data_IF_345604682238
#
_entry.id   IF_345604682238
#
_cell.length_a   1.000
_cell.length_b   1.000
_cell.length_c   1.000
_cell.angle_alpha   90.00
_cell.angle_beta   90.00
_cell.angle_gamma   90.00
#
_symmetry.space_group_name_H-M   'P 1'
#
loop_
_entity.id
_entity.type
_entity.pdbx_description
1 polymer ?
#
# COMPACT_ATOMS: atom_id res chain seq x y z
N UNK A 1 -20.64 40.33 54.34
CA UNK A 1 -20.04 39.83 53.22
C UNK A 1 -21.21 38.53 52.77
N UNK A 2 -22.25 39.49 52.39
CA UNK A 2 -23.01 39.27 51.22
C UNK A 2 -23.28 37.93 50.54
N UNK A 3 -24.74 37.98 51.07
CA UNK A 3 -25.83 36.72 50.21
C UNK A 3 -26.13 37.31 49.04
N UNK A 4 -26.02 37.41 47.81
CA UNK A 4 -26.60 37.83 46.64
C UNK A 4 -27.61 36.91 46.21
N UNK A 5 -29.33 37.71 46.87
CA UNK A 5 -30.32 37.03 45.72
C UNK A 5 -30.82 37.71 44.20
N UNK A 6 -30.65 37.00 43.79
CA UNK A 6 -30.70 37.88 42.15
C UNK A 6 -32.47 37.39 41.95
N UNK A 7 -33.29 38.32 41.86
CA UNK A 7 -34.24 38.47 41.26
C UNK A 7 -34.12 38.63 39.57
N UNK A 8 -35.67 37.01 39.90
CA UNK A 8 -36.00 36.82 38.20
C UNK A 8 -37.25 38.04 38.04
N UNK A 9 -36.71 38.79 37.27
CA UNK A 9 -37.58 39.38 36.42
C UNK A 9 -38.44 38.81 35.57
N UNK A 10 -39.80 38.38 35.67
CA UNK A 10 -40.62 37.90 34.15
C UNK A 10 -40.72 39.02 33.45
N UNK A 11 -40.24 39.10 32.07
CA UNK A 11 -40.75 39.98 31.13
C UNK A 11 -42.40 39.22 30.04
N UNK A 12 -43.39 40.00 30.92
CA UNK A 12 -44.67 39.74 30.27
C UNK A 12 -44.46 40.63 28.90
N UNK A 13 -44.04 39.30 28.01
CA UNK A 13 -44.01 40.12 26.28
C UNK A 13 -45.43 40.49 25.56
N UNK A 14 -46.12 41.50 25.79
CA UNK A 14 -47.50 42.18 25.34
C UNK A 14 -47.36 41.92 23.71
N UNK A 15 -47.66 40.67 22.95
CA UNK A 15 -48.58 40.50 22.07
C UNK A 15 -49.03 41.59 21.25
N UNK A 16 -48.84 42.42 20.82
CA UNK A 16 -49.72 43.86 20.05
C UNK A 16 -50.13 43.05 19.08
N UNK A 17 -51.46 42.22 18.86
CA UNK A 17 -51.84 41.97 17.35
C UNK A 17 -52.20 43.45 16.74
N UNK A 18 -51.48 43.15 15.68
CA UNK A 18 -51.36 44.92 14.69
C UNK A 18 -52.29 44.07 13.82
N UNK A 19 -53.29 44.86 13.55
CA UNK A 19 -54.54 44.97 12.47
C UNK A 19 -53.77 45.22 11.35
N UNK A 20 -53.60 44.13 10.40
CA UNK A 20 -52.86 44.83 9.05
C UNK A 20 -53.90 45.47 8.07
N UNK A 21 -53.85 46.81 8.09
CA UNK A 21 -54.82 47.48 7.11
C UNK A 21 -53.80 46.76 6.07
N UNK A 22 -54.93 46.39 5.11
CA UNK A 22 -54.60 46.03 3.74
C UNK A 22 -54.90 47.35 2.94
N UNK A 23 -53.80 47.62 2.01
CA UNK A 23 -54.07 49.06 1.17
C UNK A 23 -54.33 48.37 -0.37
N UNK A 24 -55.14 49.28 -0.66
CA UNK A 24 -55.94 49.23 -1.83
C UNK A 24 -54.53 50.41 -2.76
N UNK A 25 -54.23 49.65 -3.95
CA UNK A 25 -52.93 50.34 -4.50
C UNK A 25 -53.47 49.65 -6.33
N UNK A 26 -52.99 50.56 -7.18
CA UNK A 26 -53.65 50.60 -8.69
C UNK A 26 -52.40 49.72 -8.93
N UNK A 27 -52.59 48.65 -9.37
CA UNK A 27 -50.98 47.94 -10.28
C UNK A 27 -50.88 48.63 -11.91
N UNK A 28 -51.92 48.38 -12.32
CA UNK A 28 -51.34 49.31 -13.46
C UNK A 28 -52.91 50.07 -13.88
N UNK A 29 -52.37 51.29 -14.92
CA UNK A 29 -53.63 51.92 -15.73
C UNK A 29 -53.26 51.85 -17.14
N UNK A 30 -53.72 51.54 -18.38
CA UNK A 30 -53.55 51.97 -19.57
C UNK A 30 -55.16 52.16 -20.67
N UNK A 31 -54.42 52.68 -21.56
CA UNK A 31 -55.64 52.66 -22.59
C UNK A 31 -55.76 51.25 -23.34
N UNK A 32 -56.95 51.28 -23.46
CA UNK A 32 -57.21 49.87 -24.27
C UNK A 32 -57.84 50.27 -26.30
N UNK A 33 -57.25 50.82 -26.63
CA UNK A 33 -57.48 51.60 -27.70
C UNK A 33 -58.44 50.31 -29.24
N UNK A 34 -57.85 49.28 -29.16
CA UNK A 34 -58.73 48.63 -30.12
C UNK A 34 -60.20 48.35 -29.20
N UNK A 35 -60.99 48.81 -28.02
CA UNK A 35 -61.89 48.55 -27.10
C UNK A 35 -62.65 49.58 -27.69
N UNK A 36 -64.13 49.31 -28.45
CA UNK A 36 -64.61 50.57 -28.74
C UNK A 36 -66.18 50.15 -27.79
N UNK A 37 -66.06 49.84 -26.76
CA UNK A 37 -67.14 49.83 -26.07
C UNK A 37 -67.69 51.45 -25.34
N UNK A 38 -66.85 52.05 -25.16
CA UNK A 38 -67.43 53.55 -25.08
C UNK A 38 -67.77 54.10 -26.57
N UNK A 39 -67.62 53.92 -27.30
CA UNK A 39 -68.01 54.11 -28.43
C UNK A 39 -68.59 54.07 -29.41
N UNK A 40 -69.35 52.72 -29.08
CA UNK A 40 -70.27 52.12 -29.87
C UNK A 40 -70.99 50.88 -29.76
N UNK A 41 -70.32 50.17 -28.47
CA UNK A 41 -71.36 49.16 -28.05
C UNK A 41 -72.00 49.45 -26.88
N UNK A 42 -71.53 49.90 -26.16
CA UNK A 42 -72.44 50.18 -24.86
C UNK A 42 -72.11 51.99 -24.68
N UNK A 43 -72.20 52.76 -25.49
CA UNK A 43 -72.15 54.13 -25.06
C UNK A 43 -72.81 55.15 -23.91
N UNK A 44 -72.18 55.89 -22.82
CA UNK A 44 -73.25 56.70 -21.91
C UNK A 44 -72.57 58.03 -22.19
N UNK A 45 -73.66 59.08 -21.99
CA UNK A 45 -73.17 60.37 -22.40
C UNK A 45 -73.17 60.97 -20.96
N UNK A 46 -73.20 61.91 -20.90
CA UNK A 46 -73.24 62.71 -19.53
C UNK A 46 -74.51 63.98 -19.94
N UNK A 47 -74.21 64.61 -19.27
CA UNK A 47 -75.11 65.63 -19.07
C UNK A 47 -75.17 66.82 -19.90
N UNK A 48 -74.07 67.09 -20.86
CA UNK A 48 -73.65 67.85 -21.78
C UNK A 48 -74.56 66.96 -22.95
N UNK A 49 -74.35 65.92 -23.18
CA UNK A 49 -74.63 64.94 -24.52
C UNK A 49 -73.11 64.00 -24.95
N UNK A 50 -71.95 64.52 -24.12
CA UNK A 50 -71.15 64.01 -24.62
C UNK A 50 -70.64 62.45 -24.05
N UNK A 51 -69.83 62.02 -25.00
CA UNK A 51 -69.83 60.64 -24.61
C UNK A 51 -68.80 60.24 -23.61
N UNK A 52 -69.05 59.62 -22.56
CA UNK A 52 -68.11 59.52 -21.60
C UNK A 52 -67.05 58.54 -21.68
N UNK A 53 -65.67 58.54 -21.22
CA UNK A 53 -64.56 57.23 -21.26
C UNK A 53 -65.25 56.77 -20.45
N UNK A 54 -65.03 55.70 -20.67
CA UNK A 54 -65.22 53.79 -20.05
C UNK A 54 -63.72 53.42 -19.10
N UNK A 55 -63.96 53.35 -18.08
CA UNK A 55 -63.02 52.59 -16.93
C UNK A 55 -63.14 51.54 -16.57
N UNK A 56 -62.57 50.29 -16.84
CA UNK A 56 -62.53 49.17 -16.57
C UNK A 56 -62.08 48.59 -15.33
N UNK A 57 -62.39 48.72 -14.10
CA UNK A 57 -61.37 48.52 -13.14
C UNK A 57 -61.61 46.61 -12.95
N UNK A 58 -60.34 45.97 -12.97
CA UNK A 58 -60.25 44.70 -12.52
C UNK A 58 -59.82 44.48 -11.13
N UNK A 59 -61.09 43.96 -10.59
CA UNK A 59 -60.61 43.54 -9.34
C UNK A 59 -61.40 42.10 -9.03
N UNK A 60 -60.16 41.21 -7.71
CA UNK A 60 -61.51 40.32 -7.38
C UNK A 60 -61.85 40.22 -6.11
N UNK A 61 -62.01 41.67 -5.62
CA UNK A 61 -62.15 41.87 -4.36
C UNK A 61 -63.84 42.51 -4.57
N UNK A 62 -64.88 42.58 -4.00
CA UNK A 62 -66.62 43.39 -3.97
C UNK A 62 -66.22 44.24 -2.97
N UNK A 63 -67.08 45.43 -3.27
CA UNK A 63 -67.78 46.32 -2.46
C UNK A 63 -67.13 47.43 -2.31
N UNK A 64 -66.29 48.15 -3.34
CA UNK A 64 -65.64 49.33 -4.54
C UNK A 64 -66.65 49.90 -4.35
N UNK A 65 -66.52 51.77 -3.96
CA UNK A 65 -66.86 52.86 -4.19
C UNK A 65 -66.47 53.56 -4.86
N UNK A 66 -66.44 54.68 -5.74
CA UNK A 66 -65.90 55.34 -6.92
C UNK A 66 -66.21 57.01 -6.69
N UNK A 67 -65.02 57.67 -6.81
CA UNK A 67 -66.04 59.07 -6.95
C UNK A 67 -64.50 59.64 -7.60
N UNK A 68 -65.13 60.21 -8.68
CA UNK A 68 -64.49 60.93 -9.99
C UNK A 68 -64.35 62.23 -9.97
N UNK A 69 -64.71 63.08 -8.80
CA UNK A 69 -63.74 64.56 -8.38
C UNK A 69 -65.34 65.58 -8.77
N UNK A 70 -65.20 66.54 -9.29
CA UNK A 70 -66.17 67.42 -9.24
C UNK A 70 -66.62 67.10 -10.88
N UNK A 71 -66.79 66.52 -11.44
CA UNK A 71 -67.49 65.94 -13.10
C UNK A 71 -68.20 64.63 -12.57
N UNK A 72 -67.79 64.01 -11.65
CA UNK A 72 -69.05 63.32 -10.95
C UNK A 72 -68.64 61.72 -11.72
N UNK A 73 -69.54 60.62 -11.38
CA UNK A 73 -69.35 59.12 -12.58
C UNK A 73 -70.82 59.16 -12.71
N UNK A 74 -71.17 59.18 -13.98
CA UNK A 74 -71.90 59.06 -14.96
C UNK A 74 -72.87 57.44 -14.61
N UNK A 75 -72.08 56.97 -14.79
CA UNK A 75 -72.56 55.50 -14.42
C UNK A 75 -71.50 54.22 -13.85
N UNK A 76 -71.82 53.47 -12.87
CA UNK A 76 -71.37 52.14 -12.71
C UNK A 76 -71.91 51.21 -12.85
N UNK A 77 -71.04 50.16 -13.65
CA UNK A 77 -72.00 49.13 -14.05
C UNK A 77 -70.89 47.64 -13.44
N UNK A 78 -71.47 46.58 -12.41
CA UNK A 78 -70.93 45.70 -11.94
C UNK A 78 -70.72 44.45 -12.75
N UNK A 79 -69.58 44.10 -13.80
CA UNK A 79 -69.35 42.58 -13.82
C UNK A 79 -68.52 41.45 -13.41
N UNK A 80 -68.68 40.68 -13.50
CA UNK A 80 -67.92 39.61 -13.17
C UNK A 80 -66.52 39.91 -12.93
N UNK A 81 -65.87 39.95 -12.08
CA UNK A 81 -64.01 40.24 -12.12
C UNK A 81 -63.69 41.80 -12.39
N UNK A 82 -64.89 42.56 -12.87
CA UNK A 82 -64.51 43.97 -12.81
C UNK A 82 -65.50 44.89 -12.76
N UNK A 83 -65.16 46.25 -12.54
CA UNK A 83 -66.26 47.23 -12.32
C UNK A 83 -65.73 48.09 -13.85
N UNK A 84 -67.20 48.69 -14.40
CA UNK A 84 -67.68 49.55 -15.64
C UNK A 84 -67.46 50.74 -15.03
N UNK A 85 -66.51 51.67 -14.86
CA UNK A 85 -66.95 52.77 -14.88
C UNK A 85 -66.91 54.11 -15.99
N UNK A 86 -68.02 54.97 -16.10
CA UNK A 86 -68.57 55.79 -17.27
C UNK A 86 -68.18 56.88 -16.67
N UNK A 87 -67.05 57.89 -16.96
CA UNK A 87 -66.74 59.22 -16.39
C UNK A 87 -66.81 60.12 -17.17
N UNK A 88 -67.08 61.05 -17.21
CA UNK A 88 -67.32 62.72 -18.06
C UNK A 88 -65.39 62.51 -18.45
N UNK A 89 -65.47 63.34 -19.82
CA UNK A 89 -64.07 63.42 -20.31
C UNK A 89 -63.70 64.97 -19.90
N UNK A 90 -62.14 64.84 -19.53
CA UNK A 90 -61.54 65.72 -18.78
C UNK A 90 -61.67 65.61 -17.30
N UNK A 91 -62.01 64.33 -16.66
CA UNK A 91 -61.66 63.71 -15.23
C UNK A 91 -59.99 63.59 -15.66
N UNK A 92 -59.27 64.05 -14.22
CA UNK A 92 -58.23 63.78 -14.06
C UNK A 92 -57.59 62.84 -12.76
N UNK A 93 -58.49 62.52 -12.11
CA UNK A 93 -58.50 61.53 -10.76
C UNK A 93 -59.59 60.51 -10.82
N UNK A 94 -59.47 59.98 -9.66
CA UNK A 94 -60.54 58.86 -9.11
C UNK A 94 -60.03 58.66 -7.52
N UNK A 95 -61.20 58.59 -6.94
CA UNK A 95 -60.92 57.84 -5.53
C UNK A 95 -61.50 56.84 -5.40
N UNK A 96 -60.85 55.46 -4.55
CA UNK A 96 -61.49 54.28 -4.69
C UNK A 96 -61.51 53.91 -3.16
N UNK A 97 -62.80 53.27 -2.79
CA UNK A 97 -62.94 53.44 -1.07
C UNK A 97 -63.37 51.82 -0.98
N UNK A 98 -63.22 51.57 -0.01
CA UNK A 98 -63.35 49.94 -0.25
C UNK A 98 -63.29 49.78 1.65
N UNK A 99 -64.74 48.98 2.57
CA UNK A 99 -64.72 49.13 3.77
C UNK A 99 -63.74 48.42 4.33
N UNK A 100 -63.32 47.53 3.88
CA UNK A 100 -61.90 46.85 4.84
C UNK A 100 -60.64 46.92 4.07
N UNK A 101 -60.51 47.59 2.81
CA UNK A 101 -59.28 47.97 2.48
C UNK A 101 -58.99 49.06 2.44
N UNK A 102 -59.55 49.89 3.25
CA UNK A 102 -59.72 51.89 3.39
C UNK A 102 -59.92 52.29 1.73
N UNK A 103 -58.90 53.63 1.65
CA UNK A 103 -59.38 54.43 0.72
C UNK A 103 -58.44 54.95 0.06
N UNK A 104 -58.15 54.93 -1.14
CA UNK A 104 -57.37 55.05 -2.25
C UNK A 104 -57.21 56.52 -2.47
N UNK A 105 -56.86 57.58 -2.02
CA UNK A 105 -57.79 58.90 -2.76
C UNK A 105 -56.96 59.61 -3.86
N UNK A 106 -57.77 60.06 -4.19
CA UNK A 106 -57.17 61.14 -5.64
C UNK A 106 -56.14 60.40 -6.44
N UNK A 107 -56.11 59.36 -6.95
CA UNK A 107 -55.33 58.81 -7.87
C UNK A 107 -55.31 59.30 -9.27
N UNK A 108 -54.73 60.00 -9.12
CA UNK A 108 -54.28 60.84 -10.79
C UNK A 108 -54.01 59.72 -12.01
N UNK A 109 -54.55 60.17 -12.90
CA UNK A 109 -54.31 59.24 -13.76
C UNK A 109 -53.15 59.87 -14.51
N UNK A 110 -52.54 58.23 -15.01
CA UNK A 110 -51.19 59.07 -15.99
C UNK A 110 -51.44 59.86 -17.28
N UNK A 111 -52.82 59.58 -17.99
CA UNK A 111 -53.28 61.07 -18.74
C UNK A 111 -54.57 60.91 -18.19
N UNK A 112 -54.94 62.03 -19.19
CA UNK A 112 -55.95 62.68 -18.37
C UNK A 112 -57.46 61.85 -19.87
N UNK A 113 -58.11 61.49 -18.88
CA UNK A 113 -59.09 60.52 -19.67
C UNK A 113 -60.34 61.12 -20.64
N UNK A 114 -60.25 60.62 -21.90
CA UNK A 114 -60.88 61.34 -23.22
C UNK A 114 -61.92 60.40 -23.24
N UNK A 115 -62.66 61.29 -24.19
CA UNK A 115 -63.97 60.82 -25.04
C UNK A 115 -64.45 59.62 -25.60
N UNK A 116 -65.34 59.01 -25.62
CA UNK A 116 -65.31 57.98 -25.91
C UNK A 116 -64.35 57.01 -26.26
N UNK A 117 -63.44 56.94 -24.81
CA UNK A 117 -61.98 55.91 -25.11
C UNK A 117 -62.11 55.22 -23.45
N UNK A 118 -61.97 53.93 -24.08
CA UNK A 118 -62.08 52.87 -22.73
C UNK A 118 -60.12 52.56 -22.37
N UNK A 119 -60.37 52.51 -20.87
CA UNK A 119 -59.25 52.37 -20.06
C UNK A 119 -59.11 51.34 -19.18
N UNK A 120 -58.18 50.17 -18.81
CA UNK A 120 -58.04 49.31 -18.00
C UNK A 120 -57.44 49.89 -16.89
N UNK A 121 -57.43 49.22 -15.64
CA UNK A 121 -56.85 49.34 -14.15
C UNK A 121 -56.86 48.23 -13.60
N UNK A 122 -56.06 47.87 -13.21
CA UNK A 122 -55.74 46.42 -12.24
C UNK A 122 -55.77 46.95 -10.79
N UNK A 123 -56.37 46.78 -9.86
CA UNK A 123 -55.98 47.05 -8.32
C UNK A 123 -55.68 45.79 -7.90
N UNK A 124 -54.85 45.92 -6.97
CA UNK A 124 -54.26 45.33 -6.15
C UNK A 124 -54.07 45.59 -4.58
N UNK A 125 -54.81 44.19 -3.68
CA UNK A 125 -54.55 44.35 -2.26
C UNK A 125 -53.66 43.57 -1.59
N UNK A 126 -52.87 43.98 -1.36
CA UNK A 126 -51.37 43.56 -0.94
C UNK A 126 -51.62 42.55 0.06
N UNK A 127 -50.73 41.12 0.48
CA UNK A 127 -50.86 40.43 1.34
C UNK A 127 -49.21 39.87 1.72
N UNK A 128 -48.45 39.72 2.56
CA UNK A 128 -47.34 39.34 3.56
C UNK A 128 -46.62 38.22 2.67
N UNK A 129 -45.40 38.31 3.01
CA UNK A 129 -44.36 37.16 2.34
C UNK A 129 -44.13 36.41 3.49
N UNK A 130 -43.97 35.15 3.34
CA UNK A 130 -44.19 33.86 4.23
C UNK A 130 -42.89 33.34 3.87
N UNK A 131 -41.66 33.95 4.77
CA UNK A 131 -40.53 33.05 4.72
C UNK A 131 -41.11 31.75 5.52
N UNK A 132 -40.84 30.64 4.71
CA UNK A 132 -40.79 29.68 5.36
C UNK A 132 -39.61 29.13 6.02
N UNK A 133 -38.76 29.48 6.99
CA UNK A 133 -38.28 28.45 7.47
C UNK A 133 -38.31 27.79 7.74
N UNK A 134 -37.52 26.85 6.84
CA UNK A 134 -37.58 25.32 7.05
C UNK A 134 -36.37 24.88 7.96
N UNK A 135 -36.71 25.15 9.55
CA UNK A 135 -35.51 24.47 10.64
C UNK A 135 -34.78 23.39 10.08
N UNK A 136 -33.99 22.89 10.00
CA UNK A 136 -32.85 21.85 9.64
C UNK A 136 -33.30 21.28 10.80
N UNK A 137 -33.35 19.74 10.58
CA UNK A 137 -33.38 18.92 11.46
C UNK A 137 -32.25 18.64 12.50
N UNK A 138 -32.52 19.19 13.77
CA UNK A 138 -31.04 19.41 14.91
C UNK A 138 -30.02 18.22 14.77
N UNK A 139 -28.93 18.49 14.21
CA UNK A 139 -27.46 17.60 13.70
C UNK A 139 -26.79 18.52 14.61
N UNK A 140 -25.90 17.16 14.74
CA UNK A 140 -24.67 17.59 15.49
C UNK A 140 -23.26 17.01 14.86
N UNK A 141 -22.08 17.65 14.69
CA UNK A 141 -20.54 17.23 14.29
C UNK A 141 -19.92 16.38 15.12
N UNK A 142 -19.89 14.86 14.45
CA UNK A 142 -19.20 13.82 14.85
C UNK A 142 -18.12 13.61 14.55
N UNK A 143 -17.26 13.72 15.06
CA UNK A 143 -15.14 13.82 15.14
C UNK A 143 -15.06 12.88 15.91
N UNK A 144 -14.43 11.78 15.35
CA UNK A 144 -13.57 10.79 15.51
C UNK A 144 -11.84 10.44 14.80
N UNK A 145 -11.12 10.64 15.66
CA UNK A 145 -9.98 10.39 15.49
C UNK A 145 -8.99 8.77 16.22
N UNK A 146 -8.26 8.34 15.74
CA UNK A 146 -7.53 7.40 16.02
C UNK A 146 -6.23 7.43 16.25
N UNK A 147 -5.38 7.13 17.09
CA UNK A 147 -3.93 6.90 16.96
C UNK A 147 -3.70 5.19 17.31
N UNK A 148 -3.06 4.49 15.99
CA UNK A 148 -2.78 5.53 14.88
C UNK A 148 -4.05 5.80 13.57
N UNK A 149 -3.62 6.99 13.22
CA UNK A 149 -5.16 6.96 11.93
C UNK A 149 -5.51 5.87 10.66
N UNK A 150 -6.39 6.37 10.20
CA UNK A 150 -6.51 5.02 8.79
C UNK A 150 -7.65 4.26 9.30
N UNK A 151 -7.95 4.19 10.35
CA UNK A 151 -8.70 3.34 10.86
C UNK A 151 -10.49 3.38 10.43
N UNK A 152 -11.18 2.39 10.07
CA UNK A 152 -12.10 2.36 9.19
C UNK A 152 -13.50 2.77 9.95
N UNK A 153 -14.27 3.65 9.88
CA UNK A 153 -15.38 3.81 11.06
C UNK A 153 -16.69 3.30 10.36
N UNK A 154 -17.46 2.72 11.07
CA UNK A 154 -18.88 1.87 10.83
C UNK A 154 -19.39 2.80 12.15
N UNK A 155 -20.73 3.63 11.64
CA UNK A 155 -21.57 3.98 12.53
C UNK A 155 -23.03 3.33 11.83
N UNK A 156 -23.72 2.85 12.67
CA UNK A 156 -24.70 1.59 12.74
C UNK A 156 -24.48 0.60 11.87
N UNK A 157 -23.54 0.09 11.75
CA UNK A 157 -22.69 -1.23 11.68
C UNK A 157 -22.71 -0.60 9.72
N UNK A 158 -22.95 0.67 9.28
CA UNK A 158 -22.42 0.65 8.15
C UNK A 158 -21.12 1.53 7.76
N UNK A 159 -20.77 1.48 6.76
CA UNK A 159 -18.85 1.42 6.94
C UNK A 159 -18.96 3.13 6.17
N UNK A 160 -18.53 4.30 7.41
CA UNK A 160 -18.77 5.58 7.31
C UNK A 160 -18.07 6.37 6.29
N UNK A 161 -16.66 5.78 6.57
CA UNK A 161 -15.11 6.48 6.85
C UNK A 161 -14.07 5.72 6.88
N UNK A 162 -12.79 6.55 7.16
CA UNK A 162 -11.95 6.35 7.71
C UNK A 162 -10.97 7.43 8.40
N UNK A 163 -10.47 7.40 9.92
CA UNK A 163 -9.85 8.22 10.70
C UNK A 163 -9.12 8.73 10.27
N UNK A 164 -8.69 10.43 10.14
CA UNK A 164 -9.42 11.28 11.01
C UNK A 164 -11.06 11.33 10.11
N UNK A 165 -12.09 11.06 10.95
CA UNK A 165 -13.38 10.70 10.43
C UNK A 165 -13.83 11.85 11.00
N UNK A 166 -14.94 13.10 10.20
CA UNK A 166 -15.90 14.15 10.87
C UNK A 166 -16.81 13.96 9.36
N UNK A 167 -18.46 13.87 10.15
CA UNK A 167 -19.92 14.18 9.46
C UNK A 167 -20.68 14.83 10.73
N UNK A 168 -21.85 15.12 9.96
CA UNK A 168 -22.79 15.72 10.78
C UNK A 168 -23.78 14.45 10.45
N UNK A 169 -24.81 14.14 11.36
CA UNK A 169 -25.66 13.33 12.12
C UNK A 169 -26.93 14.12 13.02
N UNK A 170 -28.15 13.70 12.12
CA UNK A 170 -29.25 13.67 13.13
C UNK A 170 -29.10 13.75 14.38
N UNK A 171 -29.54 14.53 15.64
CA UNK A 171 -29.40 14.01 16.69
C UNK A 171 -29.95 12.31 17.11
N UNK A 172 -29.46 12.35 18.35
CA UNK A 172 -30.22 10.11 18.33
C UNK A 172 -28.46 9.36 18.90
N UNK A 173 -29.12 8.82 19.55
CA UNK A 173 -27.89 7.34 19.60
C UNK A 173 -27.40 6.77 18.58
N UNK A 174 -26.27 6.71 18.20
CA UNK A 174 -25.26 5.69 17.53
C UNK A 174 -24.43 4.99 17.99
N UNK A 175 -24.44 3.47 17.01
CA UNK A 175 -23.14 2.70 17.60
C UNK A 175 -22.28 3.02 16.66
N UNK A 176 -20.86 2.84 16.95
CA UNK A 176 -19.49 2.98 16.48
C UNK A 176 -18.74 1.48 16.90
N UNK A 177 -18.22 1.57 15.74
CA UNK A 177 -17.40 0.32 15.33
C UNK A 177 -16.09 0.79 14.33
N UNK A 178 -14.70 0.59 14.75
CA UNK A 178 -13.53 0.67 14.70
C UNK A 178 -12.55 0.09 14.38
N UNK A 179 -11.90 -0.53 12.99
CA UNK A 179 -11.34 -1.33 12.64
C UNK A 179 -10.02 -0.82 12.04
N UNK A 180 -8.86 -1.46 12.30
CA UNK A 180 -7.86 -1.53 11.41
C UNK A 180 -7.19 -2.69 11.31
N UNK A 181 -6.15 -3.18 10.51
CA UNK A 181 -5.73 -3.95 10.08
C UNK A 181 -4.61 -4.21 11.21
N UNK A 182 -4.79 -5.43 11.75
CA UNK A 182 -3.40 -5.58 12.92
C UNK A 182 -3.69 -5.06 14.08
N UNK A 183 -4.99 -4.36 14.51
CA UNK A 183 -4.98 -4.06 15.57
C UNK A 183 -6.54 -4.28 16.13
N UNK A 184 -6.71 -4.61 17.68
CA UNK A 184 -7.85 -4.94 18.32
C UNK A 184 -9.34 -3.79 17.98
N UNK A 185 -10.28 -4.54 17.06
CA UNK A 185 -11.34 -4.19 17.40
C UNK A 185 -11.73 -2.82 18.55
N UNK A 186 -12.20 -1.40 18.12
CA UNK A 186 -13.08 -1.29 19.23
C UNK A 186 -14.33 -0.63 18.81
N UNK A 187 -15.46 -0.81 19.56
CA UNK A 187 -17.01 -0.26 19.29
C UNK A 187 -17.64 -0.06 20.69
N UNK A 188 -18.51 0.98 20.17
CA UNK A 188 -19.14 1.03 21.31
C UNK A 188 -20.61 2.15 20.87
N UNK A 189 -21.23 3.22 21.86
CA UNK A 189 -22.23 3.75 21.63
C UNK A 189 -22.10 5.23 21.95
N UNK A 190 -22.82 6.14 21.32
CA UNK A 190 -22.55 7.57 21.31
C UNK A 190 -23.70 7.99 21.49
N UNK A 191 -24.19 9.07 21.83
CA UNK A 191 -25.11 10.18 21.99
C UNK A 191 -24.84 11.54 21.33
N UNK A 192 -25.63 11.60 20.53
CA UNK A 192 -25.50 13.11 19.73
C UNK A 192 -26.41 14.28 19.90
N UNK A 193 -26.25 14.85 20.68
CA UNK A 193 -26.99 16.15 21.15
C UNK A 193 -26.04 17.81 21.46
N UNK A 194 -26.57 18.35 20.56
CA UNK A 194 -25.75 19.38 20.28
C UNK A 194 -25.12 19.91 19.47
N UNK A 195 -24.12 20.72 19.26
CA UNK A 195 -23.41 21.08 18.25
C UNK A 195 -21.71 19.97 17.25
N UNK A 196 -21.37 19.52 18.22
CA UNK A 196 -20.04 18.79 18.13
C UNK A 196 -20.23 18.14 19.55
N UNK A 197 -19.49 16.58 18.79
CA UNK A 197 -18.98 15.52 19.45
C UNK A 197 -17.42 15.18 18.73
N UNK A 198 -16.92 14.59 20.06
CA UNK A 198 -15.46 14.35 19.81
C UNK A 198 -14.87 12.85 20.06
N UNK A 199 -14.46 11.89 19.65
CA UNK A 199 -13.72 11.03 20.07
C UNK A 199 -12.99 10.76 19.88
N UNK A 200 -11.58 10.60 20.85
CA UNK A 200 -10.48 10.04 20.63
C UNK A 200 -10.21 8.70 20.80
N UNK A 201 -9.32 7.88 20.48
CA UNK A 201 -9.00 6.61 20.60
C UNK A 201 -7.68 6.34 20.56
N UNK A 202 -6.96 5.36 21.25
CA UNK A 202 -5.96 4.24 21.05
C UNK A 202 -6.22 3.10 20.81
N UNK A 203 -5.99 2.70 19.23
CA UNK A 203 -6.44 1.30 18.83
C UNK A 203 -4.92 0.45 19.80
N UNK A 204 -5.37 -0.91 20.35
CA UNK A 204 -4.31 -1.95 20.28
C UNK A 204 -3.69 -2.97 19.25
N UNK A 205 -2.65 -2.68 19.83
CA UNK A 205 -1.64 -3.52 18.31
C UNK A 205 -2.58 -4.87 19.08
N UNK A 206 -2.67 -5.49 17.60
CA UNK A 206 -3.02 -7.28 17.88
C UNK A 206 -2.03 -7.88 16.97
N UNK A 207 -0.42 -7.54 17.05
CA UNK A 207 0.57 -8.12 16.31
C UNK A 207 1.73 -7.97 17.62
N UNK A 208 2.64 -8.83 17.48
CA UNK A 208 3.86 -8.92 18.12
C UNK A 208 5.07 -9.14 16.66
N UNK A 209 6.39 -9.46 17.14
CA UNK A 209 7.33 -9.94 16.59
C UNK A 209 8.20 -11.07 16.78
N UNK A 210 8.43 -11.92 16.09
CA UNK A 210 9.29 -13.48 16.09
C UNK A 210 10.52 -12.90 15.74
N UNK A 211 11.51 -12.56 16.93
CA UNK A 211 13.36 -13.24 16.38
C UNK A 211 13.24 -14.78 16.36
N UNK A 212 13.67 -15.12 15.30
CA UNK A 212 14.21 -16.23 14.75
C UNK A 212 15.66 -16.61 14.96
N UNK A 213 16.21 -17.70 15.13
CA UNK A 213 17.86 -18.39 15.27
C UNK A 213 17.75 -19.53 15.17
N UNK A 214 18.91 -19.96 14.28
CA UNK A 214 19.17 -21.05 14.39
C UNK A 214 20.43 -21.60 14.84
N UNK A 215 20.89 -23.27 15.35
CA UNK A 215 21.44 -24.05 15.87
C UNK A 215 21.91 -24.90 14.78
N UNK A 216 23.21 -25.66 14.57
CA UNK A 216 24.71 -24.70 15.01
C UNK A 216 25.25 -23.56 13.69
N UNK A 217 24.24 -23.21 12.74
CA UNK A 217 24.49 -22.30 11.53
C UNK A 217 23.09 -21.56 11.43
N UNK A 218 23.78 -20.04 11.32
CA UNK A 218 22.86 -19.35 10.38
C UNK A 218 22.59 -19.16 9.27
N UNK A 219 21.61 -18.29 8.22
CA UNK A 219 21.67 -18.50 6.86
C UNK A 219 20.50 -19.39 6.72
N UNK A 220 19.77 -20.16 7.57
CA UNK A 220 18.66 -20.71 7.14
C UNK A 220 17.03 -20.00 6.72
N UNK A 221 16.90 -20.22 5.24
CA UNK A 221 15.27 -19.63 4.93
C UNK A 221 14.67 -19.60 5.84
N UNK A 222 13.73 -18.75 6.48
CA UNK A 222 12.37 -18.57 6.80
C UNK A 222 10.81 -18.40 6.20
N UNK A 223 10.22 -19.25 6.87
CA UNK A 223 8.90 -19.66 6.37
C UNK A 223 7.93 -19.44 7.17
N UNK A 224 6.94 -18.18 6.97
CA UNK A 224 5.89 -18.02 7.95
C UNK A 224 4.93 -18.55 7.66
N UNK A 225 3.81 -19.40 8.27
CA UNK A 225 2.78 -19.82 7.58
C UNK A 225 2.72 -20.56 6.43
N UNK A 226 3.36 -21.18 5.73
CA UNK A 226 3.90 -21.56 4.54
C UNK A 226 4.37 -20.23 3.56
N UNK A 227 4.77 -19.48 3.89
CA UNK A 227 5.02 -18.28 2.71
C UNK A 227 6.64 -18.02 3.47
N UNK A 228 7.02 -17.80 2.27
CA UNK A 228 8.58 -17.46 2.45
C UNK A 228 8.49 -15.54 2.50
N UNK A 229 8.89 -15.54 3.34
CA UNK A 229 9.57 -14.20 4.39
C UNK A 229 10.35 -13.51 3.30
N UNK A 230 11.42 -14.15 2.60
CA UNK A 230 12.90 -13.60 1.93
C UNK A 230 13.67 -13.33 2.97
N UNK A 231 13.60 -13.81 4.24
CA UNK A 231 14.74 -13.44 5.31
C UNK A 231 15.33 -14.94 5.76
N UNK A 232 16.31 -14.56 6.02
CA UNK A 232 17.08 -16.01 6.27
C UNK A 232 17.89 -15.62 7.86
N UNK A 233 17.79 -16.90 9.20
CA UNK A 233 18.72 -16.60 10.01
C UNK A 233 20.10 -15.88 10.21
N UNK A 234 19.94 -15.55 11.49
CA UNK A 234 19.06 -14.58 12.20
C UNK A 234 17.97 -13.63 11.74
N UNK A 235 17.21 -13.55 12.17
CA UNK A 235 16.30 -12.55 11.69
C UNK A 235 15.04 -11.77 12.54
N UNK A 236 14.86 -10.80 12.42
CA UNK A 236 13.54 -10.58 13.41
C UNK A 236 12.31 -10.20 12.13
N UNK A 237 11.20 -10.91 12.31
CA UNK A 237 9.72 -10.94 11.94
C UNK A 237 8.76 -10.00 12.48
N UNK A 238 8.48 -8.84 11.84
CA UNK A 238 8.21 -7.51 12.56
C UNK A 238 6.72 -7.64 11.78
N UNK A 239 6.01 -7.24 12.97
CA UNK A 239 4.27 -6.65 12.33
C UNK A 239 3.44 -8.55 12.50
N UNK A 240 3.63 -9.70 12.99
CA UNK A 240 3.50 -10.68 13.21
C UNK A 240 1.88 -10.86 14.11
N UNK A 241 0.78 -11.07 13.32
CA UNK A 241 -0.61 -11.18 13.91
C UNK A 241 -0.34 -11.57 15.30
N UNK A 242 -1.14 -11.50 15.92
CA UNK A 242 -0.85 -12.10 17.49
C UNK A 242 -1.94 -13.57 17.29
N UNK A 243 -1.55 -14.67 17.91
CA UNK A 243 -1.91 -15.90 18.18
C UNK A 243 -0.90 -17.00 17.39
N UNK A 244 -1.24 -18.10 17.56
CA UNK A 244 -0.58 -19.02 16.83
C UNK A 244 0.25 -19.43 15.40
N UNK A 245 1.21 -19.37 15.09
CA UNK A 245 1.88 -19.26 14.08
C UNK A 245 2.52 -20.58 13.60
N UNK A 246 2.79 -21.12 12.48
CA UNK A 246 3.93 -22.03 11.96
C UNK A 246 5.09 -21.00 11.71
N UNK A 247 5.94 -21.69 12.21
CA UNK A 247 7.41 -21.03 11.65
C UNK A 247 7.72 -22.61 10.99
N UNK A 248 8.94 -22.78 9.87
CA UNK A 248 9.56 -23.09 9.11
C UNK A 248 10.84 -22.51 8.65
N UNK A 249 11.86 -23.80 8.97
CA UNK A 249 13.57 -23.23 8.30
C UNK A 249 13.65 -24.65 7.59
N UNK A 250 14.29 -23.52 6.73
CA UNK A 250 14.64 -24.65 5.03
C UNK A 250 16.40 -24.06 4.76
N UNK A 251 17.21 -24.87 4.45
CA UNK A 251 18.47 -24.88 3.62
C UNK A 251 18.86 -26.33 2.82
N UNK A 252 19.79 -26.34 1.74
CA UNK A 252 20.35 -27.12 1.24
C UNK A 252 21.14 -28.30 2.16
N UNK A 253 21.73 -28.35 3.46
CA UNK A 253 22.92 -28.79 4.45
C UNK A 253 21.63 -29.10 5.49
N UNK A 254 20.51 -28.90 5.94
CA UNK A 254 20.26 -29.03 7.38
C UNK A 254 18.57 -30.01 7.12
N UNK A 255 17.87 -30.26 7.79
CA UNK A 255 16.56 -31.35 7.59
C UNK A 255 16.05 -30.00 7.93
N UNK A 256 14.72 -29.77 6.84
CA UNK A 256 13.84 -28.89 7.07
C UNK A 256 12.75 -28.64 8.82
N UNK A 257 12.68 -27.84 9.29
CA UNK A 257 12.25 -27.82 10.99
C UNK A 257 11.16 -26.58 10.54
N UNK A 258 9.68 -27.97 11.68
CA UNK A 258 9.01 -26.26 11.88
C UNK A 258 8.36 -26.80 13.05
N UNK A 259 8.01 -25.67 13.47
CA UNK A 259 7.70 -25.15 14.94
C UNK A 259 6.42 -24.14 14.74
N UNK A 260 5.98 -24.48 16.01
CA UNK A 260 4.54 -23.68 16.26
C UNK A 260 4.91 -22.73 17.44
N UNK A 261 4.61 -21.54 16.91
CA UNK A 261 5.41 -20.22 17.69
C UNK A 261 3.94 -19.44 18.17
N UNK A 262 3.74 -19.33 19.58
CA UNK A 262 2.74 -18.25 19.89
C UNK A 262 2.88 -16.55 19.97
N UNK A 263 2.66 -15.72 19.14
CA UNK A 263 2.98 -14.41 19.21
C UNK A 263 1.68 -13.55 19.97
N UNK A 264 2.91 -12.91 20.66
CA UNK A 264 2.04 -12.11 21.96
C UNK A 264 1.38 -10.93 21.55
N UNK A 265 0.75 -10.05 21.87
CA UNK A 265 0.54 -8.65 21.24
C UNK A 265 1.79 -7.52 22.14
N UNK A 266 2.34 -6.75 20.45
CA UNK A 266 3.50 -6.19 21.40
C UNK A 266 4.89 -6.71 22.01
N UNK A 267 5.06 -7.80 21.80
CA UNK A 267 5.78 -8.29 22.60
C UNK A 267 6.81 -9.33 21.26
N UNK A 268 8.19 -9.28 21.26
CA UNK A 268 9.00 -10.27 20.70
C UNK A 268 9.39 -11.92 21.30
N UNK A 269 8.55 -12.48 20.21
CA UNK A 269 8.84 -14.10 20.99
C UNK A 269 10.54 -14.69 20.40
N UNK A 270 11.39 -14.89 21.11
CA UNK A 270 12.41 -15.40 20.57
C UNK A 270 11.85 -17.43 20.11
N UNK A 271 12.67 -17.50 19.16
CA UNK A 271 12.75 -18.72 18.91
C UNK A 271 14.12 -19.09 18.00
N UNK A 272 14.35 -20.15 19.32
CA UNK A 272 16.07 -20.42 18.81
C UNK A 272 15.51 -22.31 18.15
N UNK A 273 16.05 -22.43 16.94
CA UNK A 273 15.55 -24.05 16.61
C UNK A 273 17.14 -24.82 16.20
N UNK A 274 17.21 -26.09 16.78
CA UNK A 274 18.22 -26.74 16.80
C UNK A 274 17.94 -27.71 15.27
N UNK A 275 18.48 -27.39 14.55
CA UNK A 275 18.93 -28.39 13.34
C UNK A 275 19.67 -29.55 13.28
N UNK A 276 18.88 -30.45 12.61
CA UNK A 276 20.07 -31.76 12.64
C UNK A 276 20.88 -31.67 11.07
N UNK A 277 21.84 -32.19 10.76
CA UNK A 277 22.76 -31.87 9.64
C UNK A 277 21.85 -32.91 8.86
N UNK A 278 22.08 -32.71 7.47
CA UNK A 278 21.65 -33.27 6.17
C UNK A 278 22.94 -33.89 5.71
N UNK A 279 24.36 -33.68 5.86
CA UNK A 279 25.34 -33.40 5.50
C UNK A 279 26.50 -34.18 6.64
N UNK A 280 27.48 -34.54 5.90
CA UNK A 280 28.82 -34.80 6.75
C UNK A 280 30.21 -34.06 6.33
N UNK A 281 30.94 -33.28 7.05
CA UNK A 281 32.36 -33.11 6.73
C UNK A 281 33.37 -33.85 6.53
N UNK A 282 33.64 -33.70 5.28
CA UNK A 282 34.91 -35.01 4.55
C UNK A 282 35.82 -34.61 4.36
N UNK A 283 36.81 -35.15 4.96
CA UNK A 283 38.50 -34.89 4.69
C UNK A 283 39.22 -35.67 3.69
N UNK A 284 39.44 -35.76 2.84
CA UNK A 284 40.38 -37.03 1.73
C UNK A 284 41.74 -36.01 1.42
N UNK A 285 43.01 -36.97 1.90
CA UNK A 285 44.26 -36.80 1.72
C UNK A 285 44.65 -37.50 1.12
N UNK A 286 45.86 -37.56 0.32
CA UNK A 286 46.56 -38.38 -0.75
C UNK A 286 48.06 -38.71 -0.42
N UNK A 287 48.75 -39.47 -0.45
CA UNK A 287 50.66 -39.28 -0.33
C UNK A 287 50.89 -40.71 -1.47
N UNK A 288 51.83 -39.72 -2.45
CA UNK A 288 52.04 -38.50 -2.64
C UNK A 288 50.84 -37.41 -2.70
N UNK A 289 51.04 -36.18 -3.25
CA UNK A 289 49.62 -35.13 -3.79
C UNK A 289 49.02 -36.00 -5.29
N UNK A 290 48.25 -35.90 -5.16
CA UNK A 290 47.84 -36.61 -5.98
C UNK A 290 46.10 -36.02 -6.50
N UNK A 291 45.71 -35.89 -7.39
CA UNK A 291 44.12 -35.18 -8.19
C UNK A 291 43.01 -36.39 -7.67
N UNK A 292 42.65 -35.50 -6.64
CA UNK A 292 41.20 -36.02 -5.81
C UNK A 292 39.71 -35.68 -6.76
N UNK A 293 39.05 -36.71 -7.39
CA UNK A 293 38.03 -36.73 -8.18
C UNK A 293 36.86 -37.08 -7.44
N UNK A 294 35.94 -36.68 -6.88
CA UNK A 294 34.16 -37.47 -6.62
C UNK A 294 33.23 -37.26 -7.61
N UNK A 295 32.96 -38.34 -7.54
CA UNK A 295 31.47 -38.72 -8.45
C UNK A 295 32.09 -38.25 -9.89
N UNK A 296 33.31 -38.13 -10.45
CA UNK A 296 34.06 -37.89 -11.57
C UNK A 296 34.51 -36.02 -12.01
N UNK A 297 34.07 -35.79 -10.60
CA UNK A 297 34.50 -34.24 -10.41
C UNK A 297 35.74 -33.77 -9.77
N UNK A 298 37.15 -33.50 -10.35
CA UNK A 298 37.74 -33.22 -9.86
C UNK A 298 37.88 -31.86 -8.86
N UNK A 299 38.00 -31.94 -7.39
CA UNK A 299 38.13 -31.48 -6.41
C UNK A 299 39.82 -30.69 -5.71
N UNK A 300 40.39 -31.26 -5.84
CA UNK A 300 41.64 -30.67 -5.61
C UNK A 300 42.99 -31.99 -5.66
N UNK A 301 43.93 -30.93 -5.12
CA UNK A 301 45.56 -31.75 -5.27
C UNK A 301 46.03 -32.04 -4.52
N UNK A 302 46.35 -33.12 -3.59
CA UNK A 302 46.68 -33.09 -2.68
C UNK A 302 45.56 -33.37 -1.22
N UNK A 303 44.96 -32.63 -1.44
CA UNK A 303 43.88 -32.63 -0.17
C UNK A 303 42.57 -31.93 -0.65
N UNK A 304 41.34 -32.14 0.22
CA UNK A 304 40.23 -31.35 -0.13
C UNK A 304 39.43 -31.69 1.35
N UNK A 305 38.86 -30.87 1.56
CA UNK A 305 37.76 -30.84 2.64
C UNK A 305 36.26 -29.99 2.27
N UNK A 306 35.26 -30.86 2.63
CA UNK A 306 33.89 -30.12 2.28
C UNK A 306 32.76 -31.12 2.53
N UNK A 307 31.85 -30.25 2.54
CA UNK A 307 30.50 -31.15 3.04
C UNK A 307 30.17 -32.10 1.84
N UNK A 308 29.88 -33.26 1.81
CA UNK A 308 28.98 -34.33 1.13
C UNK A 308 27.58 -34.58 2.10
N UNK A 309 26.37 -34.47 1.24
CA UNK A 309 25.01 -35.03 1.38
C UNK A 309 24.76 -36.44 1.89
N UNK A 310 24.26 -37.24 2.70
CA UNK A 310 24.21 -38.41 3.28
C UNK A 310 23.71 -39.03 1.63
N UNK A 311 24.53 -40.20 1.40
CA UNK A 311 24.89 -41.17 0.52
C UNK A 311 26.06 -41.88 0.42
N UNK A 312 26.17 -42.43 -1.18
CA UNK A 312 27.21 -42.98 -1.30
C UNK A 312 28.46 -42.16 -2.42
N UNK A 313 29.20 -42.40 -2.28
CA UNK A 313 30.21 -41.14 -3.54
C UNK A 313 31.60 -42.05 -4.11
N UNK A 314 31.75 -42.13 -5.36
CA UNK A 314 33.01 -43.08 -5.54
C UNK A 314 34.15 -41.76 -5.35
N UNK A 315 34.84 -42.03 -4.75
CA UNK A 315 35.86 -40.65 -4.59
C UNK A 315 37.51 -41.71 -5.48
N UNK A 316 38.18 -41.29 -6.15
CA UNK A 316 39.46 -41.83 -6.75
C UNK A 316 40.80 -40.44 -6.69
N UNK A 317 41.75 -41.19 -6.74
CA UNK A 317 42.95 -40.45 -6.55
C UNK A 317 43.92 -41.25 -7.63
N UNK A 318 44.19 -39.94 -8.03
CA UNK A 318 45.17 -40.04 -9.46
C UNK A 318 45.99 -39.43 -9.76
N UNK A 319 47.40 -39.76 -10.16
CA UNK A 319 48.63 -39.48 -10.34
C UNK A 319 49.30 -40.20 -11.38
N UNK A 320 49.95 -39.13 -12.40
CA UNK A 320 50.91 -40.25 -13.22
C UNK A 320 51.99 -40.57 -12.82
N UNK A 321 52.36 -41.52 -13.03
CA UNK A 321 53.31 -42.76 -12.93
C UNK A 321 52.95 -43.62 -11.22
N UNK A 322 52.25 -43.12 -10.87
CA UNK A 322 51.12 -44.14 -10.03
C UNK A 322 50.46 -44.81 -10.48
N UNK A 323 49.68 -46.17 -9.22
CA UNK A 323 48.58 -46.78 -9.93
C UNK A 323 47.72 -45.66 -9.06
N UNK A 324 46.22 -45.57 -9.65
CA UNK A 324 45.10 -45.16 -9.11
C UNK A 324 44.66 -45.83 -8.38
N UNK A 325 43.72 -44.93 -7.08
CA UNK A 325 42.94 -45.57 -6.14
C UNK A 325 41.63 -45.27 -6.17
N UNK A 326 40.59 -45.91 -5.94
CA UNK A 326 39.02 -45.62 -6.01
C UNK A 326 38.22 -46.47 -4.44
N UNK A 327 37.65 -45.92 -4.55
CA UNK A 327 36.83 -46.39 -2.93
C UNK A 327 35.32 -45.71 -3.32
N UNK A 328 34.38 -46.48 -3.21
CA UNK A 328 33.47 -46.01 -2.38
C UNK A 328 33.37 -45.64 -1.39
N UNK A 329 32.58 -44.18 -1.09
CA UNK A 329 32.14 -43.95 0.09
C UNK A 329 31.31 -43.61 0.80
N UNK A 330 30.48 -44.26 1.82
CA UNK A 330 29.03 -43.86 2.80
C UNK A 330 29.25 -42.86 3.09
N UNK A 331 28.57 -41.62 3.02
CA UNK A 331 28.25 -40.58 3.66
C UNK A 331 27.40 -40.80 4.33
N UNK A 332 27.20 -40.75 5.77
CA UNK A 332 26.11 -40.58 6.91
C UNK A 332 26.03 -39.39 7.74
N UNK A 333 25.05 -38.86 7.57
CA UNK A 333 24.53 -37.06 8.18
C UNK A 333 25.06 -37.03 9.39
N UNK A 334 25.45 -36.58 9.33
CA UNK A 334 26.43 -35.69 11.23
C UNK A 334 27.38 -36.56 11.64
N UNK A 335 28.24 -37.71 10.19
CA UNK A 335 29.12 -38.38 10.83
C UNK A 335 30.46 -38.17 9.93
N UNK A 336 31.32 -36.86 10.36
CA UNK A 336 31.97 -36.55 9.92
C UNK A 336 33.62 -37.54 9.61
N UNK A 337 33.95 -37.39 8.11
CA UNK A 337 35.02 -38.69 7.81
C UNK A 337 36.00 -38.43 7.10
N UNK A 338 37.59 -38.91 7.57
CA UNK A 338 38.42 -38.90 7.07
C UNK A 338 38.95 -39.71 5.66
N UNK A 339 39.32 -39.76 4.89
CA UNK A 339 39.97 -40.72 3.72
C UNK A 339 41.21 -40.46 3.59
N UNK A 340 41.99 -41.67 3.50
CA UNK A 340 43.19 -41.15 3.49
C UNK A 340 43.80 -42.55 2.28
N UNK A 341 44.29 -41.56 0.94
CA UNK A 341 44.94 -42.62 0.00
C UNK A 341 46.56 -42.33 -0.36
N UNK A 342 47.11 -43.55 -0.14
CA UNK A 342 48.68 -43.77 -0.55
C UNK A 342 48.83 -44.74 -1.75
N UNK A 343 49.09 -44.18 -2.32
CA UNK A 343 49.44 -44.46 -4.09
C UNK A 343 50.66 -44.58 -3.97
N UNK A 344 50.91 -46.37 -5.03
CA UNK A 344 51.92 -46.73 -4.93
C UNK A 344 52.43 -46.28 -6.21
N UNK A 345 53.62 -46.04 -6.38
CA UNK A 345 54.42 -45.82 -7.38
C UNK A 345 54.84 -47.00 -8.35
N UNK A 346 54.70 -46.60 -9.71
CA UNK A 346 54.93 -47.89 -11.03
C UNK A 346 56.35 -47.92 -10.91
N UNK A 347 56.83 -48.63 -10.85
CA UNK A 347 58.62 -48.76 -10.49
C UNK A 347 59.15 -49.96 -11.47
N UNK A 348 60.56 -49.86 -11.97
CA UNK A 348 61.31 -50.60 -12.63
C UNK A 348 62.41 -50.63 -11.69
N UNK A 349 63.86 -51.17 -12.95
CA UNK A 349 65.29 -51.65 -12.40
C UNK A 349 66.60 -51.27 -12.75
N UNK A 350 67.19 -50.77 -12.43
CA UNK A 350 68.32 -50.03 -13.33
C UNK A 350 70.19 -51.36 -13.24
N UNK A 351 70.20 -52.01 -14.35
CA UNK A 351 71.80 -52.33 -13.79
C UNK A 351 73.06 -51.50 -14.07
N UNK A 352 73.92 -51.12 -13.02
CA UNK A 352 74.59 -49.97 -14.21
C UNK A 352 76.39 -51.07 -14.20
N UNK A 353 76.81 -51.36 -14.96
CA UNK A 353 78.16 -51.48 -15.16
C UNK A 353 78.92 -50.61 -16.51
N UNK A 354 80.63 -50.22 -15.45
CA UNK A 354 81.00 -49.36 -16.16
C UNK A 354 83.04 -50.13 -16.12
N UNK A 355 83.23 -49.72 -17.25
CA UNK A 355 84.78 -50.04 -18.02
C UNK A 355 85.59 -48.59 -17.46
N UNK A 356 86.38 -48.70 -16.67
CA UNK A 356 86.69 -49.37 -15.70
C UNK A 356 85.32 -49.51 -14.24
N UNK A 357 85.72 -50.69 -13.48
CA UNK A 357 84.68 -50.65 -12.27
C UNK A 357 84.98 -49.71 -11.73
N UNK A 358 83.78 -49.44 -10.50
CA UNK A 358 83.99 -48.88 -9.36
C UNK A 358 84.17 -47.05 -9.67
N UNK A 359 83.13 -46.89 -10.45
CA UNK A 359 82.55 -45.61 -10.88
C UNK A 359 81.52 -45.02 -10.02
N UNK A 360 81.86 -43.72 -9.54
CA UNK A 360 80.96 -43.19 -8.85
C UNK A 360 79.21 -43.12 -9.43
N UNK A 361 78.41 -43.57 -9.33
CA UNK A 361 77.30 -43.82 -9.76
C UNK A 361 76.04 -42.42 -9.17
N UNK A 362 75.55 -41.37 -9.75
CA UNK A 362 74.65 -40.30 -9.68
C UNK A 362 73.24 -40.43 -10.47
N UNK A 363 72.09 -40.73 -9.54
CA UNK A 363 70.88 -40.77 -10.16
C UNK A 363 70.15 -39.18 -9.65
N UNK A 364 69.73 -38.79 -10.76
CA UNK A 364 69.11 -37.28 -10.33
C UNK A 364 69.90 -36.76 -9.79
N UNK A 365 71.01 -36.84 -10.08
CA UNK A 365 71.87 -35.77 -8.86
C UNK A 365 72.50 -36.43 -7.34
N UNK A 366 71.98 -37.53 -7.43
CA UNK A 366 72.20 -37.90 -5.91
C UNK A 366 73.03 -38.96 -6.06
N UNK A 367 74.39 -39.48 -5.33
CA UNK A 367 75.04 -40.42 -5.44
C UNK A 367 74.46 -41.89 -4.87
N UNK A 368 74.02 -42.55 -5.44
CA UNK A 368 73.73 -43.92 -5.23
C UNK A 368 74.58 -45.05 -5.07
N UNK A 369 76.09 -44.86 -5.36
CA UNK A 369 77.12 -45.81 -5.08
C UNK A 369 78.13 -45.85 -5.87
N UNK A 370 79.21 -47.02 -6.18
CA UNK A 370 79.86 -47.33 -7.49
C UNK A 370 79.67 -48.58 -8.13
N UNK A 371 80.10 -48.46 -9.06
CA UNK A 371 79.44 -49.83 -10.69
C UNK A 371 80.42 -50.95 -10.38
N UNK A 372 80.22 -52.05 -10.13
CA UNK A 372 78.98 -52.33 -10.97
C UNK A 372 77.48 -52.21 -9.79
N UNK A 373 76.63 -51.87 -10.29
CA UNK A 373 75.04 -51.84 -9.18
C UNK A 373 74.38 -51.63 -9.81
N UNK A 374 73.11 -52.51 -8.85
CA UNK A 374 71.88 -52.54 -9.34
C UNK A 374 70.79 -51.23 -8.72
N UNK A 375 70.33 -50.71 -9.09
CA UNK A 375 69.37 -50.11 -8.45
C UNK A 375 67.44 -50.15 -8.42
N UNK A 376 67.08 -50.49 -7.60
CA UNK A 376 65.59 -51.61 -6.99
C UNK A 376 64.73 -49.99 -7.05
N UNK A 377 63.75 -50.58 -7.63
CA UNK A 377 62.35 -49.57 -7.20
C UNK A 377 62.02 -47.88 -7.93
N UNK A 378 63.30 -47.63 -8.98
CA UNK A 378 62.89 -46.62 -9.17
C UNK A 378 61.11 -46.33 -9.94
N UNK A 379 60.97 -44.68 -9.61
CA UNK A 379 59.67 -45.04 -10.03
C UNK A 379 59.74 -44.53 -11.76
N UNK A 380 58.65 -44.99 -12.60
CA UNK A 380 58.64 -45.13 -13.99
C UNK A 380 58.99 -43.68 -14.66
N UNK A 381 59.63 -44.16 -16.26
CA UNK A 381 60.21 -42.41 -16.68
C UNK A 381 61.70 -42.08 -16.56
N UNK A 382 61.74 -41.08 -16.88
CA UNK A 382 63.26 -40.31 -17.15
C UNK A 382 63.88 -40.16 -15.94
N UNK A 383 65.15 -40.88 -15.89
CA UNK A 383 66.08 -40.50 -14.99
C UNK A 383 67.53 -40.13 -15.69
N UNK A 384 68.19 -39.63 -15.02
CA UNK A 384 69.44 -38.98 -15.09
C UNK A 384 70.55 -39.57 -14.24
N UNK A 385 70.97 -40.29 -15.49
CA UNK A 385 72.43 -40.88 -15.28
C UNK A 385 73.55 -40.14 -15.32
N UNK A 386 74.48 -39.95 -13.93
CA UNK A 386 75.80 -40.00 -13.93
C UNK A 386 76.71 -40.82 -13.90
N UNK A 387 77.75 -40.59 -14.56
CA UNK A 387 78.88 -41.42 -13.89
C UNK A 387 80.36 -40.61 -13.87
N UNK A 388 80.98 -41.27 -13.20
CA UNK A 388 82.54 -40.49 -12.65
C UNK A 388 83.56 -41.49 -12.00
N UNK A 389 84.85 -41.27 -12.58
CA UNK A 389 85.71 -41.92 -11.87
C UNK A 389 86.98 -40.91 -12.23
N UNK A 390 88.03 -40.91 -11.14
CA UNK A 390 89.07 -40.27 -11.07
C UNK A 390 90.01 -41.14 -12.15
N UNK A 391 90.49 -40.09 -13.38
CA UNK A 391 91.41 -40.25 -14.03
C UNK A 391 90.53 -40.70 -15.51
N UNK A 392 89.15 -40.14 -15.74
CA UNK A 392 88.11 -40.92 -16.30
C UNK A 392 87.50 -39.17 -16.90
N UNK A 393 86.80 -39.06 -18.16
CA UNK A 393 85.40 -38.17 -18.24
C UNK A 393 84.67 -38.85 -18.16
N UNK A 394 83.48 -38.14 -17.49
CA UNK A 394 82.51 -38.49 -16.92
C UNK A 394 81.37 -38.75 -17.83
N UNK A 395 80.29 -39.72 -18.05
CA UNK A 395 79.46 -39.94 -18.81
C UNK A 395 77.91 -39.31 -18.09
N UNK A 396 76.89 -38.33 -18.65
CA UNK A 396 75.79 -38.50 -18.70
C UNK A 396 74.60 -38.07 -19.56
N UNK A 397 73.84 -39.50 -18.97
CA UNK A 397 72.71 -39.85 -19.71
C UNK A 397 71.35 -40.34 -19.17
N UNK A 398 70.55 -39.85 -20.05
CA UNK A 398 68.95 -40.04 -19.55
C UNK A 398 68.42 -41.85 -19.93
N UNK A 399 68.08 -42.57 -19.01
CA UNK A 399 67.69 -43.72 -18.70
C UNK A 399 66.38 -43.53 -18.79
N UNK A 400 65.49 -44.24 -19.44
CA UNK A 400 63.79 -44.59 -19.29
C UNK A 400 63.85 -45.69 -18.16
N UNK A 401 62.94 -45.58 -16.88
CA UNK A 401 62.95 -46.66 -16.28
C UNK A 401 61.02 -46.90 -16.51
N UNK A 402 61.05 -48.46 -16.93
CA UNK A 402 59.80 -48.80 -17.69
C UNK A 402 59.45 -50.14 -16.57
N UNK A 403 57.80 -49.88 -16.45
CA UNK A 403 57.22 -51.03 -15.29
C UNK A 403 57.44 -52.59 -15.03
N UNK A 404 58.05 -52.60 -13.75
CA UNK A 404 58.55 -54.17 -13.67
C UNK A 404 59.86 -54.40 -14.42
N UNK A 405 60.40 -53.29 -15.43
CA UNK A 405 61.73 -53.84 -16.14
C UNK A 405 63.19 -53.88 -15.43
N UNK A 406 63.98 -54.31 -15.59
CA UNK A 406 65.16 -53.90 -15.43
C UNK A 406 65.85 -53.33 -17.00
N UNK A 407 66.46 -52.17 -17.09
CA UNK A 407 67.01 -51.32 -17.94
C UNK A 407 68.75 -51.39 -17.72
N UNK A 408 69.35 -52.12 -18.22
CA UNK A 408 70.54 -52.75 -18.48
C UNK A 408 71.68 -51.39 -18.93
N UNK A 409 72.61 -50.87 -18.31
CA UNK A 409 73.46 -49.46 -18.93
C UNK A 409 75.28 -49.73 -18.84
N UNK A 410 75.77 -50.23 -19.95
CA UNK A 410 76.78 -50.75 -20.10
C UNK A 410 77.44 -49.43 -20.42
N UNK A 411 78.92 -49.15 -19.80
CA UNK A 411 79.26 -47.63 -20.17
C UNK A 411 80.94 -48.20 -20.46
N UNK A 412 81.77 -47.19 -21.20
CA UNK A 412 82.85 -46.96 -21.17
C UNK A 412 83.47 -45.49 -20.89
N UNK A 413 84.18 -45.28 -19.34
CA UNK A 413 84.41 -44.30 -19.72
C UNK A 413 85.44 -44.03 -20.33
N UNK A 414 85.94 -42.67 -20.69
CA UNK A 414 87.15 -42.25 -21.80
C UNK A 414 88.07 -41.79 -21.12
N UNK A 415 89.09 -41.72 -20.97
CA UNK A 415 90.08 -41.48 -20.25
C UNK A 415 90.67 -40.07 -20.69
N UNK A 416 90.48 -39.47 -19.89
CA UNK A 416 91.03 -37.38 -19.60
C UNK A 416 91.73 -37.41 -20.93
N UNK A 417 92.73 -38.14 -20.99
CA UNK A 417 94.12 -37.93 -22.29
C UNK A 417 93.33 -37.89 -23.21
N UNK A 418 92.12 -38.65 -24.05
CA UNK A 418 91.45 -38.53 -24.90
C UNK A 418 90.25 -37.46 -25.47
N UNK A 419 90.15 -37.04 -24.66
CA UNK A 419 89.22 -36.25 -24.40
C UNK A 419 89.39 -34.18 -24.51
N UNK A 420 90.77 -34.53 -25.63
CA UNK A 420 91.43 -32.80 -25.61
C UNK A 420 91.34 -33.00 -27.19
#
# INVERSE_FOLDING_TARGET
MNARHIFFTTALLLISAGVLSQSISVASFRVLPNDQTARVTYPVTDQNGEKCALLKVVTGQQGFAWEAGTLGITKVEKKTGEYWIYIPHGSKKITIKHDRLGVLRDYIYPEAIKAATVYEMILTTGTVKTIIEQSAPPSQWLIIKTEPAGASVFINDKLAGQTPFQRKYKEGEYTYRIEKPMYHNTAGKILLKGEKESLELTLKPQFGSIKVNSVPEEGMFIYLDGNNTNKKTPATLEEVMSGEHTLQLRSPWYQPVTKKVNVEDEQTTVVSINLAPAFANIKITTTPAAKIIIDGQEKGLGEWSGRLMEGVYTVRAEKEKYYDREQQLEVVSGQDKTLHFALKGKTGNADIVTTPMEADVYLDGERKGTSPLTLNNLLIGEHKLRLEKEGYAHISKTILIEENATVTVNEKLPDVSQVN
#
